data_IF_250843165341
#
_entry.id   IF_250843165341
#
_cell.length_a   1.000
_cell.length_b   1.000
_cell.length_c   1.000
_cell.angle_alpha   90.00
_cell.angle_beta   90.00
_cell.angle_gamma   90.00
#
_symmetry.space_group_name_H-M   'P 1'
#
loop_
_entity.id
_entity.type
_entity.pdbx_description
1 polymer ?
#
# COMPACT_ATOMS: atom_id res chain seq x y z
N UNK A 1 15.41 -19.67 -1.23
CA UNK A 1 16.74 -18.19 -1.66
C UNK A 1 15.76 -17.93 -2.88
N UNK A 2 14.90 -18.43 -3.70
CA UNK A 2 14.42 -17.96 -5.08
C UNK A 2 13.40 -16.93 -4.45
N UNK A 3 12.75 -17.08 -3.68
CA UNK A 3 11.06 -15.41 -3.06
C UNK A 3 12.11 -14.51 -2.73
N UNK A 4 13.14 -14.25 -2.01
CA UNK A 4 14.05 -13.48 -1.38
C UNK A 4 14.96 -12.89 -3.05
N UNK A 5 15.41 -13.59 -4.04
CA UNK A 5 16.02 -13.16 -4.80
C UNK A 5 15.34 -12.37 -5.72
N UNK A 6 13.47 -12.65 -6.05
CA UNK A 6 12.94 -12.01 -6.54
C UNK A 6 12.39 -10.84 -6.01
N UNK A 7 12.57 -10.49 -4.67
CA UNK A 7 12.34 -9.59 -4.14
C UNK A 7 13.31 -8.44 -4.07
N UNK A 8 14.27 -8.99 -4.28
CA UNK A 8 15.82 -8.22 -4.38
C UNK A 8 15.99 -7.23 -5.97
N UNK A 9 15.41 -8.01 -6.89
CA UNK A 9 15.53 -7.87 -8.30
C UNK A 9 14.55 -6.42 -8.24
N UNK A 10 13.36 -7.00 -7.94
CA UNK A 10 12.09 -6.38 -8.01
C UNK A 10 12.50 -4.57 -7.34
N UNK A 11 12.90 -4.75 -6.22
CA UNK A 11 13.32 -3.58 -5.48
C UNK A 11 14.16 -2.90 -6.11
N UNK A 12 15.60 -3.59 -6.62
CA UNK A 12 16.45 -2.57 -7.15
C UNK A 12 15.98 -2.17 -8.89
N UNK A 13 15.35 -2.54 -9.40
CA UNK A 13 14.76 -2.24 -10.65
C UNK A 13 13.91 -1.23 -10.29
N UNK A 14 12.70 -1.24 -8.96
CA UNK A 14 11.86 0.03 -8.82
C UNK A 14 12.74 1.22 -8.35
N UNK A 15 13.13 0.55 -7.28
CA UNK A 15 13.92 1.64 -6.65
C UNK A 15 15.04 2.34 -7.37
N UNK A 16 15.62 2.12 -8.71
CA UNK A 16 16.68 2.67 -9.42
C UNK A 16 15.43 3.23 -10.48
N UNK A 17 14.85 2.76 -11.06
CA UNK A 17 13.51 3.55 -11.89
C UNK A 17 12.92 4.83 -10.91
N UNK A 18 12.38 5.14 -9.80
CA UNK A 18 11.65 6.30 -9.28
C UNK A 18 12.64 7.00 -8.75
N UNK A 19 13.80 6.36 -8.69
CA UNK A 19 15.21 7.69 -8.34
C UNK A 19 15.43 8.05 -9.35
N UNK A 20 15.53 7.66 -10.71
CA UNK A 20 15.98 7.99 -11.51
C UNK A 20 15.19 9.30 -12.44
N UNK A 21 13.78 8.68 -12.40
CA UNK A 21 12.85 9.33 -12.39
C UNK A 21 12.43 11.00 -11.95
N UNK A 22 13.29 10.52 -10.44
CA UNK A 22 12.96 11.57 -9.83
C UNK A 22 14.32 12.68 -9.98
N UNK A 23 15.63 12.48 -9.88
CA UNK A 23 16.73 12.98 -10.51
C UNK A 23 16.59 13.48 -11.70
N UNK A 24 15.93 13.25 -12.74
CA UNK A 24 15.41 13.92 -14.18
C UNK A 24 14.56 14.99 -13.75
N UNK A 25 13.91 15.36 -12.96
CA UNK A 25 12.34 16.12 -13.04
C UNK A 25 11.06 15.12 -13.31
N UNK A 26 11.51 14.00 -13.61
CA UNK A 26 10.11 13.18 -14.26
C UNK A 26 8.61 12.60 -13.63
N UNK A 27 9.30 13.16 -11.82
CA UNK A 27 8.51 13.15 -10.60
C UNK A 27 7.32 14.08 -11.10
N UNK A 28 5.50 13.97 -10.27
CA UNK A 28 5.17 14.90 -10.06
C UNK A 28 5.75 15.50 -8.75
N UNK A 29 5.20 16.87 -8.31
CA UNK A 29 5.58 17.75 -7.44
C UNK A 29 4.48 17.55 -6.82
N UNK A 30 3.14 17.00 -6.97
CA UNK A 30 2.23 17.40 -6.66
C UNK A 30 1.51 16.54 -5.36
N UNK A 31 2.14 15.38 -5.96
CA UNK A 31 1.40 14.00 -4.53
C UNK A 31 2.72 13.43 -4.18
N UNK A 32 3.50 13.56 -4.94
CA UNK A 32 5.04 13.97 -3.69
C UNK A 32 4.93 14.28 -2.78
N UNK A 33 5.11 15.66 -2.64
CA UNK A 33 5.02 16.91 -2.25
C UNK A 33 4.00 16.53 -0.99
N UNK A 34 2.78 16.64 -1.44
CA UNK A 34 1.76 16.28 -0.36
C UNK A 34 1.52 15.06 1.00
N UNK A 35 2.41 13.44 0.22
CA UNK A 35 2.68 12.96 0.73
C UNK A 35 3.95 12.99 1.52
N UNK A 36 5.03 13.78 1.17
CA UNK A 36 6.03 14.03 1.85
C UNK A 36 5.31 15.14 3.30
N UNK A 37 4.63 15.81 2.88
CA UNK A 37 4.25 16.65 4.24
C UNK A 37 3.67 16.15 5.31
N UNK A 38 2.44 15.11 4.72
CA UNK A 38 1.80 14.61 5.19
C UNK A 38 3.00 13.13 6.31
N UNK A 39 3.62 12.32 5.78
CA UNK A 39 4.22 11.73 6.51
C UNK A 39 5.74 12.43 7.55
N UNK A 40 5.87 13.79 7.12
CA UNK A 40 6.93 14.25 7.65
C UNK A 40 6.27 15.13 8.99
N UNK A 41 4.66 15.81 9.17
CA UNK A 41 4.13 15.87 10.09
C UNK A 41 3.59 14.75 11.12
N UNK A 42 3.81 13.24 10.73
CA UNK A 42 4.09 12.53 11.61
C UNK A 42 5.31 12.34 12.23
N UNK A 43 6.45 12.38 11.63
CA UNK A 43 7.80 12.20 12.16
C UNK A 43 7.98 13.05 13.38
N UNK A 44 7.31 14.43 13.32
CA UNK A 44 7.17 14.97 14.02
C UNK A 44 6.35 15.42 15.03
N UNK A 45 5.16 14.43 15.08
CA UNK A 45 4.13 13.76 15.97
C UNK A 45 3.25 15.10 15.93
N UNK A 46 2.91 15.78 14.51
CA UNK A 46 1.91 16.14 14.41
C UNK A 46 0.98 15.55 13.89
N UNK A 47 -0.17 16.52 13.46
CA UNK A 47 -1.47 16.30 12.22
C UNK A 47 -1.00 16.27 10.99
N UNK A 48 -1.26 15.23 10.53
CA UNK A 48 -1.05 15.17 9.03
C UNK A 48 -1.75 16.36 7.86
N UNK A 49 -0.93 17.68 7.69
CA UNK A 49 -1.50 18.36 6.43
C UNK A 49 -0.34 18.93 5.37
N UNK A 50 -0.97 19.59 4.75
CA UNK A 50 -0.04 19.72 3.45
C UNK A 50 -0.90 20.93 2.60
N UNK A 51 0.55 22.01 2.89
CA UNK A 51 0.67 23.36 2.45
C UNK A 51 0.40 23.76 1.00
N UNK A 52 0.49 22.35 0.03
CA UNK A 52 0.66 22.08 -1.62
C UNK A 52 -1.14 21.87 -1.71
N UNK A 53 -1.59 21.19 -0.71
CA UNK A 53 -3.30 20.70 -0.94
C UNK A 53 -4.15 22.43 -0.81
N UNK A 54 -3.72 23.06 -0.20
CA UNK A 54 -4.50 24.18 0.08
C UNK A 54 -4.48 25.14 -1.06
N UNK A 55 -4.00 24.77 -2.29
CA UNK A 55 -3.93 25.90 -3.24
C UNK A 55 -5.08 25.18 -4.22
N UNK A 56 -5.67 24.17 -3.91
CA UNK A 56 -7.03 23.27 -4.44
C UNK A 56 -7.80 22.81 -3.21
N UNK A 57 -7.94 23.90 -2.10
CA UNK A 57 -8.71 23.73 -1.01
C UNK A 57 -10.27 23.90 -1.24
N UNK A 58 -11.23 23.39 -0.92
CA UNK A 58 -12.97 23.71 -0.78
C UNK A 58 -12.78 25.60 -0.49
N UNK A 59 -14.19 25.79 -1.18
CA UNK A 59 -13.68 27.45 -1.27
C UNK A 59 -14.55 27.44 0.55
N UNK A 60 -13.64 28.39 1.01
CA UNK A 60 -13.75 29.00 2.90
C UNK A 60 -12.94 28.50 3.19
N UNK A 61 -11.49 27.88 3.02
CA UNK A 61 -10.82 27.03 3.62
C UNK A 61 -9.51 28.41 3.78
N UNK A 62 -9.36 28.62 5.40
CA UNK A 62 -8.22 29.54 5.25
C UNK A 62 -7.37 29.05 6.11
N UNK A 63 -6.92 28.05 6.58
CA UNK A 63 -5.69 27.35 6.92
C UNK A 63 -4.61 27.45 6.16
N UNK A 64 -3.20 27.56 6.72
CA UNK A 64 -2.18 27.54 6.35
C UNK A 64 -1.56 26.22 5.91
N UNK A 65 -2.35 24.87 6.35
CA UNK A 65 -2.01 23.34 5.45
C UNK A 65 -3.55 22.75 5.88
N UNK A 66 -3.85 22.64 5.02
CA UNK A 66 -5.08 21.82 4.43
C UNK A 66 -4.91 19.80 5.22
N UNK A 67 -5.75 19.79 6.13
CA UNK A 67 -6.09 18.48 7.14
C UNK A 67 -5.97 17.24 5.77
N UNK A 68 -4.60 16.23 6.03
CA UNK A 68 -5.14 15.08 5.36
C UNK A 68 -5.98 14.07 5.33
N UNK A 69 -5.77 13.75 7.17
CA UNK A 69 -6.95 13.05 7.68
C UNK A 69 -8.35 13.76 6.74
N UNK A 70 -8.50 14.24 6.67
CA UNK A 70 -10.32 14.82 6.35
C UNK A 70 -10.38 15.13 4.65
N UNK A 71 -9.21 15.07 3.91
CA UNK A 71 -9.29 14.57 2.58
C UNK A 71 -9.55 13.27 2.55
N UNK A 72 -8.26 12.32 3.04
CA UNK A 72 -8.47 11.02 2.48
C UNK A 72 -7.85 10.15 3.89
N UNK A 73 -8.69 9.23 3.90
CA UNK A 73 -8.06 8.48 5.56
C UNK A 73 -7.02 7.16 5.32
N UNK A 74 -6.07 7.62 5.11
CA UNK A 74 -5.11 6.87 5.20
C UNK A 74 -3.63 7.26 6.35
N UNK A 75 -4.23 6.89 7.52
CA UNK A 75 -3.56 6.76 8.76
C UNK A 75 -1.83 5.46 8.71
N UNK A 76 -1.80 4.72 7.59
CA UNK A 76 -1.24 3.62 7.39
C UNK A 76 0.02 4.58 7.10
N UNK A 77 0.64 6.05 6.24
CA UNK A 77 1.18 6.63 6.40
C UNK A 77 2.34 7.05 7.70
N UNK A 78 1.66 6.91 8.70
CA UNK A 78 2.68 7.25 9.90
C UNK A 78 3.74 5.82 10.19
N UNK A 79 3.61 4.91 9.22
CA UNK A 79 4.39 3.61 9.26
C UNK A 79 5.59 4.11 9.07
N UNK A 80 5.60 5.18 7.53
CA UNK A 80 7.22 5.89 7.16
C UNK A 80 7.33 7.03 8.13
N UNK A 81 7.14 7.49 9.19
CA UNK A 81 8.13 8.80 10.16
C UNK A 81 9.04 8.27 10.57
N UNK A 82 9.41 6.81 10.78
CA UNK A 82 10.67 6.20 11.76
C UNK A 82 11.62 6.20 10.52
N UNK A 83 10.97 6.10 9.11
CA UNK A 83 12.21 5.78 8.24
C UNK A 83 12.66 7.46 7.87
N UNK A 84 10.97 8.26 7.84
CA UNK A 84 11.83 9.92 7.59
C UNK A 84 12.61 10.81 8.27
N UNK A 85 12.40 10.31 9.92
CA UNK A 85 13.30 10.60 10.96
C UNK A 85 14.45 10.49 10.41
N UNK A 86 15.13 9.30 9.79
CA UNK A 86 16.91 8.74 9.70
C UNK A 86 17.07 9.75 8.16
N UNK A 87 15.75 9.84 7.13
CA UNK A 87 16.27 10.05 5.61
C UNK A 87 15.00 11.13 5.62
N UNK A 88 14.90 12.18 5.77
CA UNK A 88 14.16 13.49 5.39
C UNK A 88 13.94 13.59 4.08
N UNK A 89 13.61 13.15 3.46
CA UNK A 89 13.60 13.52 1.46
C UNK A 89 12.59 12.35 1.14
N UNK A 90 12.33 13.13 -0.11
CA UNK A 90 11.22 12.52 -0.58
C UNK A 90 11.27 11.52 -1.44
N UNK A 91 12.46 11.12 -1.92
CA UNK A 91 13.31 9.72 -2.33
C UNK A 91 12.82 8.52 -1.32
N UNK A 92 13.09 8.75 -0.07
CA UNK A 92 12.95 7.71 0.80
C UNK A 92 11.61 7.21 1.00
N UNK A 93 10.68 7.79 0.43
CA UNK A 93 8.82 7.52 -0.02
C UNK A 93 9.19 6.53 -0.80
N UNK A 94 9.85 7.16 -1.93
CA UNK A 94 9.87 6.72 -3.23
C UNK A 94 10.72 5.07 -3.28
N UNK A 95 11.49 5.25 -2.37
CA UNK A 95 12.22 3.89 -2.13
C UNK A 95 11.39 2.86 -0.95
N UNK A 96 10.63 3.10 -0.20
CA UNK A 96 9.60 2.54 0.38
C UNK A 96 8.42 2.11 0.27
N UNK A 97 7.65 2.64 -1.42
CA UNK A 97 7.18 2.26 -2.52
C UNK A 97 7.67 1.07 -2.91
N UNK A 98 9.00 1.22 -3.20
CA UNK A 98 9.87 -0.46 -3.89
C UNK A 98 9.79 -1.27 -3.35
N UNK A 99 10.25 -0.87 -1.77
CA UNK A 99 10.38 -2.14 -0.97
C UNK A 99 9.00 -3.22 -0.70
N UNK A 100 8.01 -1.94 -0.73
CA UNK A 100 6.48 -2.49 -0.02
C UNK A 100 6.32 -3.77 -1.25
N UNK A 101 6.34 -2.79 -2.97
CA UNK A 101 6.47 -4.10 -3.75
C UNK A 101 6.72 -5.09 -4.02
N UNK A 102 8.52 -4.94 -3.65
CA UNK A 102 9.21 -5.85 -3.60
C UNK A 102 8.64 -7.07 -2.61
N UNK A 103 8.34 -6.33 -1.66
CA UNK A 103 7.92 -7.21 -0.15
C UNK A 103 6.38 -7.97 -0.78
N UNK A 104 5.86 -7.63 -1.16
CA UNK A 104 4.51 -8.34 -1.89
C UNK A 104 4.74 -9.61 -2.96
N UNK A 105 5.61 -9.03 -3.90
CA UNK A 105 6.47 -9.82 -4.90
C UNK A 105 7.44 -11.56 -4.18
N UNK A 106 7.99 -11.05 -3.07
CA UNK A 106 8.19 -12.07 -1.89
C UNK A 106 7.04 -13.34 -1.65
N UNK A 107 5.99 -12.56 -0.77
CA UNK A 107 4.69 -13.23 -0.69
C UNK A 107 4.49 -14.23 -1.99
N UNK A 108 4.39 -13.51 -2.55
CA UNK A 108 3.56 -14.50 -3.83
C UNK A 108 4.48 -15.26 -4.68
N UNK A 109 5.15 -15.11 -4.66
CA UNK A 109 6.33 -16.17 -5.27
C UNK A 109 6.72 -16.89 -4.17
N UNK A 110 6.93 -16.94 -2.77
CA UNK A 110 6.57 -17.89 -1.83
C UNK A 110 5.71 -18.96 -1.82
N UNK A 111 4.40 -17.59 -2.05
CA UNK A 111 2.62 -18.81 -1.96
C UNK A 111 3.23 -19.78 -3.08
N UNK A 112 3.91 -19.77 -4.50
CA UNK A 112 3.48 -20.13 -5.87
C UNK A 112 4.60 -21.36 -5.69
N UNK A 113 5.85 -20.80 -5.11
CA UNK A 113 6.39 -22.42 -4.96
C UNK A 113 5.97 -23.11 -4.19
N UNK A 114 5.33 -22.92 -2.83
CA UNK A 114 4.64 -24.06 -1.81
C UNK A 114 3.66 -24.51 -2.38
N UNK A 115 2.56 -23.86 -3.07
CA UNK A 115 1.28 -24.00 -3.44
C UNK A 115 1.03 -25.24 -4.89
N UNK A 116 1.88 -24.92 -5.79
CA UNK A 116 1.94 -25.20 -7.03
C UNK A 116 3.46 -26.81 -7.14
N UNK A 117 4.67 -26.86 -6.14
CA UNK A 117 5.30 -27.91 -6.01
C UNK A 117 6.39 -27.84 -7.22
N UNK A 118 6.27 -26.17 -8.46
CA UNK A 118 7.17 -26.60 -9.26
C UNK A 118 8.31 -25.48 -9.16
N UNK A 119 9.27 -26.20 -9.67
CA UNK A 119 10.86 -25.30 -8.85
C UNK A 119 11.21 -24.39 -9.40
N UNK A 120 10.28 -24.19 -10.76
CA UNK A 120 10.06 -22.94 -11.58
C UNK A 120 9.20 -21.59 -10.98
N UNK A 121 7.76 -22.26 -10.47
CA UNK A 121 6.76 -21.50 -10.00
C UNK A 121 7.32 -20.48 -9.58
N UNK A 122 7.97 -20.31 -8.25
CA UNK A 122 8.53 -19.09 -7.41
C UNK A 122 9.11 -17.89 -8.30
N UNK A 123 9.47 -18.71 -8.63
CA UNK A 123 10.73 -17.33 -10.08
C UNK A 123 9.76 -16.83 -11.05
N UNK A 124 9.12 -17.54 -11.86
CA UNK A 124 8.09 -17.00 -12.96
C UNK A 124 7.26 -16.12 -12.64
N UNK A 125 6.42 -16.88 -11.60
CA UNK A 125 5.03 -16.27 -11.09
C UNK A 125 5.24 -14.74 -10.21
N UNK A 126 6.32 -14.86 -9.62
CA UNK A 126 7.22 -14.15 -8.93
C UNK A 126 7.57 -12.96 -9.86
N UNK A 127 8.28 -13.22 -10.66
CA UNK A 127 8.80 -12.07 -11.30
C UNK A 127 7.70 -11.53 -12.56
N UNK A 128 6.48 -12.66 -13.12
CA UNK A 128 5.41 -11.69 -13.10
C UNK A 128 4.44 -11.07 -12.62
N UNK A 129 4.26 -11.58 -11.51
CA UNK A 129 3.72 -10.75 -11.02
C UNK A 129 4.45 -9.12 -10.63
N UNK A 130 5.41 -9.39 -10.03
CA UNK A 130 6.56 -7.73 -9.80
C UNK A 130 6.85 -7.29 -10.91
N UNK A 131 6.75 -7.49 -12.20
CA UNK A 131 6.86 -6.67 -13.16
C UNK A 131 5.28 -6.77 -13.73
N UNK A 132 4.42 -7.51 -13.41
CA UNK A 132 2.90 -6.72 -14.16
C UNK A 132 3.00 -5.17 -14.13
N UNK A 133 1.86 -5.13 -15.37
CA UNK A 133 1.72 -3.48 -15.16
C UNK A 133 1.22 -2.61 -14.26
N UNK A 134 0.51 -3.16 -13.81
CA UNK A 134 -0.40 -2.33 -12.45
C UNK A 134 1.00 -2.33 -11.87
N UNK A 135 1.76 -3.25 -11.26
CA UNK A 135 2.69 -2.48 -10.79
C UNK A 135 3.75 -1.90 -11.01
N UNK A 136 3.92 -1.64 -12.55
CA UNK A 136 4.99 -0.67 -12.68
C UNK A 136 4.07 0.38 -13.13
N UNK A 137 2.69 0.82 -13.05
CA UNK A 137 2.04 2.20 -13.20
C UNK A 137 1.69 2.71 -11.60
N UNK A 138 2.11 1.67 -10.46
CA UNK A 138 2.03 2.17 -9.62
C UNK A 138 3.64 2.74 -9.14
N UNK A 139 4.31 2.30 -9.43
CA UNK A 139 5.95 2.73 -9.27
C UNK A 139 6.31 4.24 -10.02
N UNK A 140 5.45 4.14 -11.17
CA UNK A 140 5.33 5.22 -12.18
C UNK A 140 4.56 6.61 -11.62
N UNK A 141 4.02 5.88 -10.89
CA UNK A 141 2.78 7.19 -10.87
C UNK A 141 3.09 7.88 -9.38
N UNK A 142 4.06 8.25 -8.90
CA UNK A 142 4.87 8.92 -7.60
C UNK A 142 4.68 7.75 -6.09
N UNK A 143 4.72 8.29 -5.08
CA UNK A 143 4.38 7.58 -3.95
C UNK A 143 3.45 7.88 -3.54
N UNK A 144 2.36 6.86 -3.65
CA UNK A 144 1.15 6.77 -2.90
C UNK A 144 0.53 5.58 -1.97
N UNK A 145 -0.22 6.07 -0.86
CA UNK A 145 -0.69 5.48 0.44
C UNK A 145 -0.93 3.58 -0.48
N UNK A 146 -1.29 3.75 -1.48
CA UNK A 146 -2.21 2.47 -1.89
C UNK A 146 -0.85 1.38 -2.21
N UNK A 147 0.00 1.81 -2.21
CA UNK A 147 1.45 0.79 -2.57
C UNK A 147 1.42 -0.14 -0.87
N UNK A 148 1.08 0.20 0.25
CA UNK A 148 0.81 -0.22 1.46
C UNK A 148 -0.34 -1.92 1.19
N UNK A 149 -1.49 -1.39 0.31
CA UNK A 149 -2.47 -2.65 0.18
C UNK A 149 -1.76 -3.71 -0.38
N UNK A 150 -0.91 -3.31 -1.31
CA UNK A 150 0.02 -4.68 -2.58
C UNK A 150 0.29 -5.46 -1.34
N UNK A 151 1.44 -5.43 -0.27
CA UNK A 151 1.79 -6.32 0.29
C UNK A 151 0.54 -6.73 1.20
N UNK A 152 -0.01 -6.13 1.59
CA UNK A 152 -1.00 -6.18 2.75
C UNK A 152 -1.92 -8.02 1.83
N UNK A 153 -2.25 -7.31 1.17
CA UNK A 153 -3.21 -8.28 -0.30
C UNK A 153 -2.20 -9.49 -0.20
N UNK A 154 -1.51 -9.31 -0.64
CA UNK A 154 -0.41 -10.74 -0.95
C UNK A 154 -0.45 -11.31 0.44
N UNK A 155 -0.28 -10.87 1.57
CA UNK A 155 -0.16 -11.83 3.10
C UNK A 155 -1.84 -11.99 3.22
N UNK A 156 -2.50 -11.51 2.78
CA UNK A 156 -4.34 -11.86 3.15
C UNK A 156 -4.20 -13.49 2.15
N UNK A 157 -4.12 -13.27 0.38
CA UNK A 157 -4.01 -14.21 -0.28
C UNK A 157 -3.48 -15.14 0.00
N UNK A 158 -2.18 -15.09 0.57
CA UNK A 158 -0.99 -16.45 0.85
C UNK A 158 -2.18 -17.00 2.01
N UNK A 159 -2.49 -16.42 3.51
CA UNK A 159 -2.74 -16.89 4.41
C UNK A 159 -4.01 -17.87 4.12
N UNK A 160 -5.24 -16.64 3.23
CA UNK A 160 -6.03 -17.79 2.47
C UNK A 160 -6.22 -19.11 1.79
N UNK A 161 -4.79 -19.10 0.92
CA UNK A 161 -4.33 -20.33 0.61
C UNK A 161 -4.03 -21.58 1.13
N UNK A 162 -3.27 -20.87 2.19
CA UNK A 162 -2.51 -21.87 3.33
C UNK A 162 -3.47 -22.40 4.28
N UNK A 163 -5.06 -21.83 4.24
CA UNK A 163 -6.52 -22.23 5.34
C UNK A 163 -6.32 -21.68 6.35
N UNK A 164 -5.52 -20.86 6.50
CA UNK A 164 -5.25 -19.31 7.88
C UNK A 164 -6.21 -18.71 7.55
N UNK A 165 -7.99 -18.35 7.91
CA UNK A 165 -8.82 -17.93 7.65
C UNK A 165 -8.84 -16.78 8.27
N UNK A 166 -8.35 -17.16 9.62
CA UNK A 166 -8.55 -15.72 10.97
C UNK A 166 -7.29 -14.85 10.53
N UNK A 167 -5.77 -15.22 9.87
CA UNK A 167 -5.24 -14.67 9.57
C UNK A 167 -5.03 -14.20 7.98
N UNK A 168 -5.75 -14.90 7.36
CA UNK A 168 -6.33 -13.91 6.19
C UNK A 168 -7.50 -12.44 6.12
N UNK A 169 -8.27 -12.87 7.63
CA UNK A 169 -9.21 -11.91 7.49
C UNK A 169 -8.65 -10.40 8.05
N UNK A 170 -7.78 -11.03 9.70
CA UNK A 170 -6.51 -9.98 9.79
C UNK A 170 -5.82 -8.66 9.08
N UNK A 171 -5.03 -10.07 7.82
CA UNK A 171 -4.68 -9.13 6.68
C UNK A 171 -5.48 -7.99 6.10
N UNK A 172 -6.61 -8.72 5.52
CA UNK A 172 -7.48 -7.95 5.21
C UNK A 172 -8.09 -6.83 5.69
N UNK A 173 -8.44 -6.81 6.60
CA UNK A 173 -8.55 -5.65 7.74
C UNK A 173 -7.76 -4.67 7.67
N UNK A 174 -6.56 -5.12 7.11
CA UNK A 174 -5.60 -3.58 7.55
C UNK A 174 -5.90 -3.26 6.03
N UNK A 175 -6.70 -3.11 5.13
CA UNK A 175 -6.76 -2.69 4.28
C UNK A 175 -7.73 -0.91 4.62
N UNK A 176 -8.50 -1.06 5.25
CA UNK A 176 -8.99 0.06 5.66
C UNK A 176 -8.53 1.15 6.31
N UNK A 177 -7.39 0.51 6.84
CA UNK A 177 -6.14 1.58 7.16
C UNK A 177 -5.14 2.40 5.98
N UNK A 178 -5.05 2.00 4.84
CA UNK A 178 -4.69 2.58 3.86
C UNK A 178 -5.09 3.27 3.32
N UNK A 179 -6.44 3.50 2.37
CA UNK A 179 -7.22 3.99 2.24
C UNK A 179 -8.58 3.40 2.63
N UNK A 180 -9.35 4.64 2.05
CA UNK A 180 -10.97 5.00 3.11
C UNK A 180 -11.85 3.65 1.51
N UNK A 181 -11.52 3.55 0.10
CA UNK A 181 -11.99 3.20 -0.33
C UNK A 181 -12.01 1.38 -0.96
N UNK A 182 -10.52 1.03 -0.09
CA UNK A 182 -10.18 -0.04 0.46
C UNK A 182 -10.70 -1.25 0.99
N UNK A 183 -11.93 -0.32 1.90
CA UNK A 183 -12.95 -1.14 2.90
C UNK A 183 -13.81 -1.97 1.80
N UNK A 184 -13.76 -1.54 0.35
CA UNK A 184 -15.03 -2.10 -0.37
C UNK A 184 -13.57 -3.91 -0.91
N UNK A 185 -12.36 -3.58 -1.14
CA UNK A 185 -11.38 -4.84 -1.36
C UNK A 185 -11.34 -5.62 -0.35
N UNK A 186 -11.67 -5.04 0.93
CA UNK A 186 -11.89 -5.67 2.50
C UNK A 186 -13.01 -6.56 2.19
N UNK A 187 -13.70 -6.30 2.35
CA UNK A 187 -15.33 -6.59 2.33
C UNK A 187 -15.43 -7.80 0.54
N UNK A 188 -15.12 -7.85 0.41
CA UNK A 188 -15.06 -8.87 -1.18
C UNK A 188 -14.34 -9.96 -0.43
N UNK A 189 -13.37 -9.55 0.39
CA UNK A 189 -12.15 -10.97 0.91
C UNK A 189 -13.02 -11.38 2.33
N UNK A 190 -13.80 -10.70 2.77
CA UNK A 190 -14.83 -11.38 3.67
C UNK A 190 -15.85 -12.16 3.08
N UNK A 191 -15.92 -11.94 1.93
CA UNK A 191 -17.79 -12.61 1.45
C UNK A 191 -16.83 -14.03 0.64
N UNK A 192 -15.42 -13.93 0.31
CA UNK A 192 -14.67 -15.23 0.07
C UNK A 192 -14.46 -15.85 1.09
N UNK A 193 -14.61 -15.34 2.15
CA UNK A 193 -13.40 -16.55 3.29
C UNK A 193 -15.33 -16.69 4.39
N UNK A 194 -16.27 -16.39 4.03
CA UNK A 194 -17.20 -16.89 4.43
C UNK A 194 -17.67 -18.52 3.63
N UNK A 195 -17.41 -18.48 3.05
CA UNK A 195 -17.65 -20.27 2.50
C UNK A 195 -16.70 -21.05 3.52
N UNK A 196 -15.44 -20.52 4.10
CA UNK A 196 -14.88 -21.28 4.35
C UNK A 196 -14.83 -21.56 6.02
N UNK A 197 -15.52 -19.81 6.72
CA UNK A 197 -15.52 -19.73 8.20
C UNK A 197 -16.34 -18.12 8.38
N UNK A 198 -17.41 -18.97 8.79
CA UNK A 198 -18.20 -17.96 8.54
C UNK A 198 -18.35 -16.63 9.67
N UNK A 199 -17.67 -17.07 10.88
CA UNK A 199 -17.50 -16.00 11.78
C UNK A 199 -16.51 -14.38 11.27
N UNK A 200 -15.34 -15.47 10.85
CA UNK A 200 -14.36 -14.54 10.42
C UNK A 200 -14.67 -13.61 8.95
N UNK A 201 -15.59 -14.26 8.51
CA UNK A 201 -15.70 -13.54 7.10
C UNK A 201 -17.36 -12.54 7.24
N UNK A 202 -17.85 -12.82 8.13
CA UNK A 202 -18.72 -11.89 8.47
C UNK A 202 -18.72 -10.55 8.87
N UNK A 203 -17.20 -10.92 10.39
CA UNK A 203 -16.91 -9.73 10.79
C UNK A 203 -15.73 -8.64 10.25
N UNK A 204 -15.59 -9.22 9.10
CA UNK A 204 -14.45 -8.48 7.90
C UNK A 204 -15.65 -7.82 7.10
N UNK A 205 -16.80 -8.70 6.60
CA UNK A 205 -17.07 -7.58 5.43
C UNK A 205 -17.87 -6.65 6.24
N UNK A 206 -19.29 -7.35 7.39
CA UNK A 206 -19.55 -5.91 8.25
C UNK A 206 -18.83 -5.02 8.62
N UNK A 207 -17.50 -4.65 9.37
CA UNK A 207 -16.55 -4.26 9.96
C UNK A 207 -15.81 -3.42 8.59
N UNK A 208 -15.84 -3.71 6.98
CA UNK A 208 -15.10 -3.47 6.01
C UNK A 208 -16.53 -2.50 5.63
N UNK A 209 -17.80 -2.82 5.14
CA UNK A 209 -18.58 -2.27 4.84
C UNK A 209 -19.13 -0.92 5.57
N UNK A 210 -18.75 -1.02 7.17
CA UNK A 210 -19.06 0.13 7.54
C UNK A 210 -18.21 1.16 7.71
N UNK A 211 -16.38 0.54 7.48
CA UNK A 211 -16.27 1.60 7.26
C UNK A 211 -15.85 2.51 6.06
N UNK A 212 -16.41 1.39 4.93
CA UNK A 212 -16.54 2.28 3.51
C UNK A 212 -17.57 3.28 3.67
N UNK A 213 -19.21 2.74 4.18
CA UNK A 213 -19.83 3.16 4.57
C UNK A 213 -19.61 4.58 5.58
N UNK A 214 -18.75 5.21 5.33
CA UNK A 214 -18.36 6.45 6.34
C UNK A 214 -17.75 7.47 5.36
N UNK A 215 -17.15 7.18 4.69
CA UNK A 215 -16.45 8.39 3.59
C UNK A 215 -17.57 9.03 2.69
N UNK A 216 -17.04 10.39 3.02
CA UNK A 216 -17.99 11.46 2.41
C UNK A 216 -18.20 11.77 0.69
N UNK A 217 -16.86 10.59 0.17
CA UNK A 217 -17.01 10.71 -1.50
C UNK A 217 -17.88 9.49 -2.30
N UNK A 218 -18.70 9.19 -1.79
CA UNK A 218 -19.51 7.87 -2.36
C UNK A 218 -21.11 8.09 -1.84
#
# INVERSE_FOLDING_TARGET
>A
MVPALVAAVVLCVYAAFALREHQRFGTTGYDLGIFGQGVRAYAELRMPGSEIRTATAPPGFSGDAYPLLGDHFHPVLALLAPLYLVAPHVETLLVAQAALVAGSAYVLARAAGRHLGKPWAALSLGLAYGFSWGLQELVAFDFHEVAFAVPILALSCAAYLDGRWVAAAWWAAGLVLVKEDLGATAAVMGLLLLRHHRRAGLTLFAGAVAATGSSPWW
#
